data_IF_899526204366
#
_entry.id   IF_899526204366
#
_cell.length_a   1.000
_cell.length_b   1.000
_cell.length_c   1.000
_cell.angle_alpha   90.00
_cell.angle_beta   90.00
_cell.angle_gamma   90.00
#
_symmetry.space_group_name_H-M   'P 1'
#
loop_
_entity.id
_entity.type
_entity.pdbx_description
1 polymer ?
#
# COMPACT_ATOMS: atom_id res chain seq x y z
N UNK A 1 10.77 -17.90 7.11
CA UNK A 1 10.25 -16.93 6.47
C UNK A 1 9.50 -16.21 7.32
N UNK A 2 8.67 -15.23 7.12
CA UNK A 2 8.01 -14.53 7.58
C UNK A 2 7.34 -13.53 6.39
N UNK A 3 6.05 -13.57 6.12
CA UNK A 3 6.05 -12.47 4.98
C UNK A 3 4.32 -11.51 6.10
N UNK A 4 4.95 -10.09 5.54
CA UNK A 4 3.84 -9.37 5.91
C UNK A 4 3.26 -8.77 4.79
N UNK A 5 1.42 -8.86 5.05
CA UNK A 5 1.05 -8.87 4.67
C UNK A 5 -0.23 -7.64 4.28
N UNK A 6 0.03 -6.67 3.72
CA UNK A 6 -0.57 -5.52 3.86
C UNK A 6 -2.04 -4.84 2.83
N UNK A 7 -2.78 -4.67 3.58
CA UNK A 7 -4.50 -4.84 2.91
C UNK A 7 -4.54 -3.08 2.36
N UNK A 8 -4.26 -2.37 1.50
CA UNK A 8 -4.57 -1.39 0.44
C UNK A 8 -5.61 -1.53 0.56
N UNK A 9 -6.61 -0.18 1.62
CA UNK A 9 -7.64 0.27 1.16
C UNK A 9 -7.98 0.79 -0.37
N UNK A 10 -6.91 2.22 -0.32
CA UNK A 10 -6.88 2.99 -1.09
C UNK A 10 -8.04 3.65 -1.35
N UNK A 11 -8.71 4.29 -1.91
CA UNK A 11 -10.07 4.58 -2.58
C UNK A 11 -11.58 4.21 -2.12
N UNK A 12 -11.12 2.65 -2.13
CA UNK A 12 -12.31 1.45 -2.21
C UNK A 12 -13.14 1.78 -0.71
N UNK A 13 -13.25 2.63 0.29
CA UNK A 13 -13.94 2.78 1.13
C UNK A 13 -14.80 4.03 0.90
N UNK A 14 -14.37 4.77 -0.29
CA UNK A 14 -15.76 5.69 -1.05
C UNK A 14 -16.04 6.71 -0.31
N UNK A 15 -15.07 7.36 0.56
CA UNK A 15 -15.30 8.66 2.06
C UNK A 15 -16.59 7.52 2.94
N UNK A 16 -16.46 6.92 2.73
CA UNK A 16 -17.84 6.18 4.02
C UNK A 16 -16.95 5.80 5.07
N UNK A 17 -16.92 6.74 6.21
CA UNK A 17 -16.07 5.76 7.40
C UNK A 17 -16.58 4.26 8.02
N UNK A 18 -17.79 4.28 7.87
CA UNK A 18 -18.59 2.55 8.24
C UNK A 18 -18.28 1.59 7.34
N UNK A 19 -17.68 1.49 5.86
CA UNK A 19 -17.12 1.27 5.08
C UNK A 19 -16.24 1.17 5.60
N UNK A 20 -15.06 2.00 5.45
CA UNK A 20 -13.75 2.10 5.90
C UNK A 20 -13.63 0.91 6.94
N UNK A 21 -14.25 1.21 8.22
CA UNK A 21 -14.26 0.12 9.55
C UNK A 21 -14.70 -0.82 9.32
N UNK A 22 -15.60 -1.39 8.44
CA UNK A 22 -15.90 -3.26 7.92
C UNK A 22 -15.30 -3.65 6.94
N UNK A 23 -14.59 -2.82 6.15
CA UNK A 23 -13.08 -3.54 5.25
C UNK A 23 -12.27 -3.65 6.04
N UNK A 24 -11.38 -2.51 7.21
CA UNK A 24 -10.78 -3.09 8.31
C UNK A 24 -10.97 -4.01 9.22
N UNK A 25 -12.28 -4.64 9.32
CA UNK A 25 -12.61 -5.64 10.78
C UNK A 25 -12.52 -6.85 9.43
N UNK A 26 -12.89 -6.74 8.20
CA UNK A 26 -12.66 -8.19 7.84
C UNK A 26 -11.22 -8.49 7.04
N UNK A 27 -10.34 -7.24 6.59
CA UNK A 27 -8.71 -7.74 6.70
C UNK A 27 -8.38 -8.08 8.03
N UNK A 28 -8.50 -8.23 9.00
CA UNK A 28 -8.10 -8.12 10.07
C UNK A 28 -8.46 -9.97 10.45
N UNK A 29 -9.90 -10.04 10.07
CA UNK A 29 -9.96 -11.38 10.11
C UNK A 29 -9.81 -12.12 9.30
N UNK A 30 -9.38 -11.99 7.95
CA UNK A 30 -8.55 -12.36 7.11
C UNK A 30 -7.21 -13.03 7.38
N UNK A 31 -6.72 -12.13 8.41
CA UNK A 31 -5.10 -12.18 8.59
C UNK A 31 -4.34 -11.32 8.61
N UNK A 32 -4.98 -10.06 7.65
CA UNK A 32 -4.13 -9.32 7.22
C UNK A 32 -2.98 -8.85 8.88
N UNK A 33 -1.88 -8.11 8.20
CA UNK A 33 -0.61 -7.71 9.17
C UNK A 33 -0.95 -6.34 9.58
N UNK A 34 -1.56 -5.50 8.34
CA UNK A 34 -1.59 -4.40 8.40
C UNK A 34 -2.48 -3.73 7.28
N UNK A 35 -4.02 -2.58 7.56
CA UNK A 35 -3.98 -1.71 6.60
C UNK A 35 -3.41 -0.51 5.96
N UNK A 36 -3.73 -0.16 4.60
CA UNK A 36 -3.06 0.92 4.84
C UNK A 36 -4.46 1.80 3.32
N UNK A 37 -3.88 2.96 4.15
CA UNK A 37 -4.99 4.08 3.41
C UNK A 37 -3.80 4.76 2.20
N UNK A 38 -4.74 6.01 1.32
CA UNK A 38 -3.82 6.94 0.85
C UNK A 38 -4.32 8.50 1.35
N UNK A 39 -3.23 9.66 1.97
CA UNK A 39 -3.60 11.01 2.38
C UNK A 39 -3.68 12.03 0.91
N UNK A 40 -4.58 12.17 0.25
CA UNK A 40 -4.01 13.17 -0.55
C UNK A 40 -5.26 14.19 -0.80
N UNK A 41 -4.58 15.01 -1.55
CA UNK A 41 -5.58 16.11 -1.52
C UNK A 41 -5.69 16.14 -3.08
N UNK A 42 -7.33 16.16 -3.90
CA UNK A 42 -7.70 15.85 -5.19
C UNK A 42 -6.98 16.92 -5.96
N UNK A 43 -7.22 18.33 -5.60
CA UNK A 43 -7.24 19.45 -6.22
C UNK A 43 -5.06 19.35 -6.54
N UNK A 44 -4.69 18.42 -5.59
CA UNK A 44 -2.99 18.82 -5.81
C UNK A 44 -2.96 17.87 -6.82
N UNK A 45 -3.71 16.56 -7.11
CA UNK A 45 -2.95 15.50 -7.78
C UNK A 45 -4.04 14.97 -8.93
N UNK A 46 -5.32 15.88 -9.41
CA UNK A 46 -5.85 15.53 -10.50
C UNK A 46 -6.82 16.61 -10.61
N UNK A 47 -6.90 16.85 -12.23
CA UNK A 47 -7.87 17.87 -12.56
C UNK A 47 -9.44 17.64 -12.43
N UNK A 48 -9.84 18.74 -12.39
CA UNK A 48 -11.26 18.34 -11.77
C UNK A 48 -11.99 18.23 -12.94
N UNK A 49 -11.52 18.04 -14.21
CA UNK A 49 -12.12 17.27 -15.15
C UNK A 49 -12.27 15.57 -15.24
N UNK A 50 -11.80 15.24 -14.42
CA UNK A 50 -10.89 14.07 -14.44
C UNK A 50 -12.34 12.88 -14.25
N UNK A 51 -12.63 12.40 -14.75
CA UNK A 51 -13.54 11.32 -15.30
C UNK A 51 -14.53 10.86 -13.79
N UNK A 52 -13.41 9.87 -12.47
CA UNK A 52 -14.09 9.89 -11.98
C UNK A 52 -13.51 11.09 -10.92
N UNK A 53 -13.73 12.04 -10.72
CA UNK A 53 -13.06 13.27 -9.95
C UNK A 53 -13.97 13.64 -8.60
N UNK A 54 -15.27 13.29 -8.79
CA UNK A 54 -16.36 13.02 -7.61
C UNK A 54 -16.15 11.82 -7.24
N UNK A 55 -15.68 10.74 -7.41
CA UNK A 55 -15.00 9.64 -6.26
C UNK A 55 -14.01 10.08 -6.15
N UNK A 56 -13.06 10.27 -6.20
CA UNK A 56 -11.63 10.76 -5.81
C UNK A 56 -11.94 11.85 -4.53
N UNK A 57 -12.51 12.31 -5.15
CA UNK A 57 -12.52 14.02 -4.43
C UNK A 57 -13.38 13.43 -3.17
N UNK A 58 -14.32 12.35 -3.03
CA UNK A 58 -15.04 12.07 -1.98
C UNK A 58 -13.98 11.42 -1.27
N UNK A 59 -13.14 10.40 -2.06
CA UNK A 59 -12.52 9.39 -0.89
C UNK A 59 -11.29 9.98 -0.52
N UNK A 60 -10.75 10.76 -0.44
CA UNK A 60 -9.98 12.20 0.57
C UNK A 60 -9.97 11.65 2.16
N UNK A 61 -9.04 11.57 2.57
CA UNK A 61 -8.83 11.03 3.91
C UNK A 61 -8.45 12.19 4.54
N UNK A 62 -9.81 12.94 5.26
CA UNK A 62 -9.14 13.99 6.14
C UNK A 62 -8.79 13.30 7.40
N UNK A 63 -8.03 14.40 7.98
CA UNK A 63 -7.50 14.05 9.05
C UNK A 63 -7.93 13.52 10.70
N UNK A 64 -9.02 13.79 10.36
CA UNK A 64 -10.24 13.38 11.61
C UNK A 64 -10.49 12.29 11.24
N UNK A 65 -10.81 11.90 10.23
CA UNK A 65 -11.30 10.42 9.37
C UNK A 65 -10.76 9.57 9.73
N UNK A 66 -9.07 9.69 9.73
CA UNK A 66 -7.79 9.31 9.74
C UNK A 66 -7.64 8.53 11.06
N UNK A 67 -8.16 9.66 11.79
CA UNK A 67 -8.08 9.47 13.58
C UNK A 67 -9.10 8.69 13.97
N UNK A 68 -9.92 8.64 13.73
CA UNK A 68 -11.18 7.59 13.54
C UNK A 68 -11.03 6.41 13.74
N UNK A 69 -10.65 6.41 12.05
CA UNK A 69 -10.41 5.17 11.64
C UNK A 69 -8.91 4.09 12.44
N UNK A 70 -7.31 5.21 12.75
CA UNK A 70 -6.55 4.32 13.46
C UNK A 70 -7.08 4.28 14.91
N UNK A 71 -7.59 4.92 15.46
CA UNK A 71 -8.18 4.49 16.40
C UNK A 71 -9.39 3.18 16.80
N UNK A 72 -9.87 3.00 15.67
CA UNK A 72 -10.73 1.85 15.40
C UNK A 72 -9.57 0.34 15.13
N UNK A 73 -8.68 0.66 14.43
CA UNK A 73 -7.85 -0.54 13.69
C UNK A 73 -6.81 -1.11 14.99
N UNK A 74 -6.39 0.33 15.76
CA UNK A 74 -5.65 -0.13 17.51
C UNK A 74 -7.09 -0.84 18.18
N UNK A 75 -7.89 -0.49 18.28
CA UNK A 75 -8.63 -1.37 19.52
C UNK A 75 -8.90 -2.65 18.72
N UNK A 76 -9.33 -3.17 17.46
CA UNK A 76 -9.20 -4.70 16.87
C UNK A 76 -7.71 -4.99 16.74
N UNK A 77 -6.88 -4.45 17.12
CA UNK A 77 -5.49 -5.05 17.12
C UNK A 77 -4.74 -5.00 15.70
N UNK A 78 -4.90 -4.14 14.62
CA UNK A 78 -4.49 -3.90 13.12
C UNK A 78 -3.78 -2.97 12.92
N UNK A 79 -2.49 -3.01 12.92
CA UNK A 79 -1.23 -1.88 11.88
C UNK A 79 -2.26 -1.44 10.66
N UNK A 80 -1.87 0.22 11.18
CA UNK A 80 -2.69 1.25 10.60
C UNK A 80 -1.83 2.29 9.94
N UNK A 81 -1.42 2.68 8.71
CA UNK A 81 -0.54 3.56 8.41
C UNK A 81 -0.97 4.38 6.82
N UNK A 82 -0.25 5.13 6.19
CA UNK A 82 -0.69 5.72 5.10
C UNK A 82 0.34 6.01 4.05
N UNK A 83 -0.28 6.16 2.79
CA UNK A 83 0.64 6.65 1.77
C UNK A 83 0.30 8.18 1.82
N UNK A 84 0.98 9.19 2.64
CA UNK A 84 1.19 10.73 2.99
C UNK A 84 1.21 11.27 1.64
N UNK A 85 0.68 12.20 0.95
CA UNK A 85 1.32 13.16 -0.41
C UNK A 85 1.54 14.44 -0.23
N UNK A 86 1.50 15.23 0.62
CA UNK A 86 1.83 16.59 1.23
C UNK A 86 2.59 16.53 3.03
N UNK A 87 2.52 17.49 3.44
CA UNK A 87 4.01 17.49 4.23
C UNK A 87 2.97 17.23 5.18
N UNK A 88 1.68 18.14 5.64
CA UNK A 88 0.98 18.49 6.87
C UNK A 88 0.66 16.86 7.14
N UNK A 89 -0.13 16.25 6.28
CA UNK A 89 -0.39 14.68 6.27
C UNK A 89 0.76 14.17 7.20
N UNK A 90 2.79 14.30 7.06
CA UNK A 90 3.41 13.45 7.74
C UNK A 90 3.02 13.73 9.13
N UNK A 91 3.18 15.27 9.61
CA UNK A 91 3.14 15.83 10.72
C UNK A 91 1.71 15.23 11.59
N UNK A 92 0.50 15.18 11.10
CA UNK A 92 -0.60 14.35 11.16
C UNK A 92 -0.46 13.07 11.56
N UNK A 93 0.49 12.04 11.01
CA UNK A 93 0.18 10.67 10.70
C UNK A 93 1.43 10.46 11.80
N UNK A 94 2.58 11.02 12.29
CA UNK A 94 3.18 11.20 13.53
C UNK A 94 2.78 11.49 14.62
N UNK A 95 1.79 12.89 15.00
CA UNK A 95 0.48 13.17 15.87
C UNK A 95 -0.18 11.91 16.60
N UNK A 96 -0.40 11.14 15.18
CA UNK A 96 -1.49 9.71 15.89
C UNK A 96 -0.19 8.40 16.00
N UNK A 97 0.78 8.46 15.72
CA UNK A 97 1.98 7.49 16.33
C UNK A 97 1.65 5.90 15.30
N UNK A 98 1.90 6.62 13.59
CA UNK A 98 2.03 5.56 12.96
C UNK A 98 3.46 5.12 12.86
N UNK A 99 3.50 3.56 12.56
CA UNK A 99 4.75 3.15 12.93
C UNK A 99 5.96 3.06 11.73
N UNK A 100 5.23 3.05 10.35
CA UNK A 100 6.10 3.15 9.33
C UNK A 100 5.22 4.22 8.26
N UNK A 101 5.74 4.41 7.06
CA UNK A 101 5.12 5.03 5.95
C UNK A 101 5.45 4.12 4.42
N UNK A 102 4.11 4.39 3.59
CA UNK A 102 4.40 4.24 1.73
C UNK A 102 4.74 5.02 1.43
N UNK A 103 5.93 5.03 0.44
CA UNK A 103 6.34 5.91 -0.49
C UNK A 103 5.41 5.63 -2.21
N UNK A 104 4.52 6.29 -2.65
CA UNK A 104 3.69 5.35 -3.87
C UNK A 104 4.65 5.74 -5.00
N UNK A 105 4.66 5.33 -6.02
CA UNK A 105 5.26 5.26 -7.14
C UNK A 105 4.97 6.79 -7.99
N UNK A 106 3.96 7.15 -7.66
CA UNK A 106 3.92 8.66 -8.37
C UNK A 106 4.62 9.86 -7.63
N UNK A 107 4.64 9.27 -6.01
CA UNK A 107 5.45 10.60 -5.43
C UNK A 107 7.13 10.46 -5.55
N UNK A 108 7.29 9.33 -6.02
CA UNK A 108 8.98 9.39 -6.51
C UNK A 108 9.25 10.02 -8.00
N UNK A 109 8.39 10.11 -8.51
CA UNK A 109 8.39 11.30 -9.92
C UNK A 109 8.92 12.32 -9.89
N UNK A 110 8.44 12.92 -8.57
CA UNK A 110 8.46 14.93 -7.67
C UNK A 110 8.27 15.62 -8.62
N UNK A 111 7.20 15.58 -9.45
CA UNK A 111 5.88 16.14 -10.28
C UNK A 111 5.27 16.54 -9.89
N UNK A 112 4.37 16.02 -8.60
CA UNK A 112 3.45 16.26 -7.88
C UNK A 112 3.60 17.58 -6.81
N UNK A 113 3.06 18.44 -6.96
CA UNK A 113 3.27 19.48 -5.73
C UNK A 113 3.51 19.04 -4.21
N UNK A 114 4.49 19.26 -3.93
CA UNK A 114 4.75 18.79 -2.45
C UNK A 114 5.75 17.41 -2.16
N UNK A 115 5.58 17.06 -3.54
CA UNK A 115 6.04 15.76 -3.54
C UNK A 115 7.65 15.65 -2.65
N UNK A 116 8.73 16.55 -2.93
CA UNK A 116 10.08 16.49 -2.79
C UNK A 116 10.03 16.42 -0.58
N UNK A 117 9.46 18.43 -0.49
CA UNK A 117 8.91 18.46 1.02
C UNK A 117 8.73 17.25 1.56
N UNK A 118 7.73 16.40 1.22
CA UNK A 118 6.97 15.35 1.84
C UNK A 118 7.80 14.04 2.12
N UNK A 119 8.77 13.62 0.74
CA UNK A 119 9.83 12.80 1.32
C UNK A 119 11.03 13.12 2.34
N UNK A 120 11.17 14.55 2.03
CA UNK A 120 12.30 14.88 2.63
C UNK A 120 11.52 15.12 4.33
N UNK A 121 10.35 15.15 4.84
CA UNK A 121 9.50 14.81 5.66
C UNK A 121 9.46 14.08 6.25
N UNK A 122 9.29 12.89 5.58
CA UNK A 122 9.02 11.43 5.54
C UNK A 122 10.70 10.86 6.59
N UNK A 123 11.51 11.17 5.44
CA UNK A 123 13.07 11.07 6.21
C UNK A 123 13.28 11.34 6.97
N UNK A 124 12.85 12.38 7.59
CA UNK A 124 13.68 13.12 8.72
C UNK A 124 13.09 12.54 10.00
N UNK A 125 11.70 11.57 9.83
CA UNK A 125 11.23 10.68 11.07
C UNK A 125 12.09 9.48 11.43
N UNK A 126 13.03 9.11 10.61
CA UNK A 126 13.79 7.98 10.96
C UNK A 126 13.12 6.67 10.70
N UNK A 127 11.49 6.60 10.79
CA UNK A 127 10.80 5.59 10.46
C UNK A 127 11.14 4.64 9.47
N UNK A 128 10.49 3.14 9.99
CA UNK A 128 10.53 2.25 8.50
C UNK A 128 9.83 2.75 7.24
N UNK A 129 10.31 2.70 5.74
CA UNK A 129 9.78 3.20 4.58
C UNK A 129 9.68 1.78 4.00
N UNK A 130 8.23 2.08 3.14
CA UNK A 130 8.51 1.29 1.93
C UNK A 130 8.01 1.85 1.04
N UNK A 131 8.87 1.51 -0.64
CA UNK A 131 8.93 2.71 -1.79
C UNK A 131 8.78 1.76 -2.54
N UNK A 132 7.86 2.02 -4.10
CA UNK A 132 7.55 1.14 -4.71
C UNK A 132 7.99 2.92 -5.61
N UNK A 133 8.13 2.26 -7.00
CA UNK A 133 8.85 3.18 -7.92
C UNK A 133 8.19 2.64 -9.33
N UNK A 134 7.07 1.94 -9.17
CA UNK A 134 6.51 1.40 -11.00
C UNK A 134 6.24 2.36 -11.67
N UNK A 135 6.16 3.88 -11.37
CA UNK A 135 5.98 4.77 -12.40
C UNK A 135 7.19 5.49 -12.93
N UNK A 136 8.60 5.18 -12.25
CA UNK A 136 10.00 5.13 -12.50
C UNK A 136 10.58 6.52 -11.51
N UNK A 137 11.30 7.24 -12.13
CA UNK A 137 12.13 8.19 -11.31
C UNK A 137 13.44 7.93 -11.41
N UNK A 138 14.17 8.51 -10.33
CA UNK A 138 15.32 8.55 -10.15
C UNK A 138 15.68 7.80 -8.34
N UNK A 139 16.11 6.58 -9.00
CA UNK A 139 16.02 5.35 -8.13
C UNK A 139 17.36 6.02 -6.76
N UNK A 140 18.72 6.07 -7.19
CA UNK A 140 19.43 6.93 -6.85
C UNK A 140 19.39 7.84 -5.79
N UNK A 141 18.55 8.95 -6.09
CA UNK A 141 18.05 10.52 -5.22
C UNK A 141 17.23 9.76 -4.04
N UNK A 142 16.16 8.94 -4.75
CA UNK A 142 15.57 8.30 -3.87
C UNK A 142 15.69 7.66 -2.35
N UNK A 143 16.37 6.59 -2.92
CA UNK A 143 17.30 6.05 -2.22
C UNK A 143 18.40 6.70 -1.01
N UNK A 144 19.26 7.38 -1.83
CA UNK A 144 19.74 8.42 -1.01
C UNK A 144 19.03 8.94 0.27
N UNK A 145 17.77 9.41 -0.41
CA UNK A 145 16.70 10.76 0.45
C UNK A 145 16.56 9.72 1.89
N UNK A 146 16.98 8.50 2.13
CA UNK A 146 15.79 7.49 2.79
C UNK A 146 17.37 6.92 3.20
N UNK A 147 18.54 7.23 3.48
CA UNK A 147 19.26 6.53 3.67
C UNK A 147 19.91 6.07 5.19
N UNK A 148 19.04 7.00 5.84
CA UNK A 148 18.99 6.93 7.90
C UNK A 148 17.62 5.87 8.09
N UNK A 149 16.77 5.63 7.07
CA UNK A 149 15.41 4.83 7.38
C UNK A 149 15.88 3.69 7.11
N UNK A 150 14.93 2.57 7.64
CA UNK A 150 14.95 1.11 7.12
C UNK A 150 13.83 1.15 6.15
N UNK A 151 14.44 0.92 5.10
CA UNK A 151 13.46 0.45 3.52
C UNK A 151 13.21 -1.01 3.36
N UNK A 152 12.41 -1.22 2.60
CA UNK A 152 11.47 -2.38 1.88
C UNK A 152 11.17 -1.45 0.18
N UNK A 153 11.94 -1.79 -0.79
CA UNK A 153 11.97 -1.59 -1.53
C UNK A 153 10.73 -3.13 -2.76
N UNK A 154 9.91 -2.30 -3.10
CA UNK A 154 9.13 -2.81 -3.79
C UNK A 154 9.10 -3.31 -4.90
N UNK A 155 9.06 -4.45 -6.07
CA UNK A 155 8.70 -4.55 -7.44
C UNK A 155 6.98 -3.94 -7.04
N UNK A 156 6.81 -3.19 -8.11
CA UNK A 156 6.08 -2.48 -8.71
C UNK A 156 5.76 -1.94 -9.86
N UNK A 157 4.58 -2.18 -10.37
CA UNK A 157 4.08 -1.77 -12.03
C UNK A 157 3.06 -1.24 -11.51
N UNK A 158 3.25 0.45 -12.38
CA UNK A 158 1.59 1.19 -11.70
C UNK A 158 0.74 1.21 -13.01
N UNK A 159 -0.03 0.26 -13.28
CA UNK A 159 -0.81 -0.23 -14.19
C UNK A 159 -2.02 -0.52 -13.42
N UNK A 160 -3.45 -0.58 -13.77
CA UNK A 160 -4.62 -0.72 -12.64
C UNK A 160 -5.70 -1.14 -13.78
N UNK A 161 -5.78 -2.23 -14.07
CA UNK A 161 -5.27 -3.73 -13.46
C UNK A 161 -3.80 -3.37 -14.41
N UNK A 162 -3.00 -4.88 -13.62
CA UNK A 162 -1.95 -5.04 -14.58
C UNK A 162 -2.11 -6.65 -15.11
N UNK A 163 -1.80 -6.38 -16.42
CA UNK A 163 -1.66 -7.80 -16.99
C UNK A 163 -0.88 -8.64 -16.41
N UNK A 164 -0.85 -9.89 -16.40
CA UNK A 164 -0.01 -10.64 -15.27
C UNK A 164 1.43 -10.94 -16.07
N UNK A 165 1.10 -10.95 -17.79
CA UNK A 165 2.44 -11.05 -18.34
C UNK A 165 3.60 -10.19 -18.53
N UNK A 166 3.25 -8.69 -18.09
CA UNK A 166 4.30 -8.00 -17.75
C UNK A 166 4.94 -7.90 -16.72
N UNK A 167 4.76 -8.93 -15.95
CA UNK A 167 5.84 -8.83 -14.85
C UNK A 167 6.67 -9.59 -14.61
N UNK A 168 8.06 -9.04 -14.94
CA UNK A 168 9.28 -9.63 -14.94
C UNK A 168 9.86 -10.44 -13.75
N UNK A 169 9.56 -11.61 -14.03
CA UNK A 169 9.81 -12.40 -12.49
C UNK A 169 11.05 -12.63 -12.46
N UNK A 170 12.23 -12.40 -13.29
CA UNK A 170 13.93 -12.70 -13.39
C UNK A 170 14.04 -11.28 -12.17
N UNK A 171 13.38 -10.48 -12.45
CA UNK A 171 13.75 -8.87 -12.05
C UNK A 171 12.44 -9.04 -10.13
N UNK A 172 11.45 -9.28 -10.15
CA UNK A 172 10.65 -9.27 -9.30
C UNK A 172 11.33 -9.67 -7.87
N UNK A 173 11.49 -10.57 -7.88
CA UNK A 173 12.10 -11.75 -6.49
C UNK A 173 13.34 -10.77 -6.32
N UNK A 174 13.92 -9.70 -6.72
CA UNK A 174 15.16 -9.12 -6.26
C UNK A 174 14.90 -8.11 -5.25
N UNK A 175 13.20 -7.69 -5.80
CA UNK A 175 13.32 -6.69 -4.13
C UNK A 175 12.60 -7.27 -3.44
N UNK A 176 12.87 -6.52 -2.14
CA UNK A 176 11.98 -7.19 -0.82
C UNK A 176 10.71 -7.23 -0.55
N UNK A 177 9.80 -6.34 -1.24
CA UNK A 177 8.60 -6.74 -1.39
C UNK A 177 7.98 -6.16 -2.50
N UNK A 178 6.53 -6.99 -2.91
CA UNK A 178 5.90 -6.83 -4.03
C UNK A 178 4.85 -6.36 -3.63
N UNK A 179 4.26 -4.86 -4.93
CA UNK A 179 2.80 -4.04 -4.49
C UNK A 179 2.17 -4.39 -5.35
N UNK A 180 1.35 -4.96 -5.83
CA UNK A 180 0.72 -5.51 -6.86
C UNK A 180 -0.43 -5.64 -7.20
N UNK A 181 -0.45 -4.86 -8.64
CA UNK A 181 -1.63 -4.63 -9.40
C UNK A 181 -2.46 -5.41 -10.18
N UNK A 182 -2.08 -6.68 -9.86
CA UNK A 182 -2.66 -7.68 -11.20
C UNK A 182 -4.21 -7.93 -10.44
N UNK A 183 -5.00 -8.51 -11.72
CA UNK A 183 -6.23 -9.38 -11.08
C UNK A 183 -5.79 -10.29 -10.51
N UNK A 184 -7.09 -11.19 -9.05
CA UNK A 184 -6.72 -11.85 -8.35
C UNK A 184 -5.38 -12.28 -7.31
N UNK A 185 -4.95 -13.10 -7.36
CA UNK A 185 -4.22 -13.53 -5.86
C UNK A 185 -2.81 -14.17 -6.61
N UNK A 186 -2.78 -14.31 -7.65
CA UNK A 186 -1.85 -15.40 -8.48
C UNK A 186 -0.63 -14.83 -8.58
N UNK A 187 -0.36 -13.69 -8.64
CA UNK A 187 1.36 -13.07 -8.34
C UNK A 187 1.62 -12.95 -7.40
N UNK A 188 1.12 -12.46 -6.00
CA UNK A 188 1.70 -12.45 -4.75
C UNK A 188 1.99 -13.86 -3.99
N UNK A 189 1.35 -14.97 -4.94
CA UNK A 189 1.53 -16.19 -4.39
C UNK A 189 3.36 -16.65 -4.90
N UNK A 190 2.69 -16.25 -6.44
CA UNK A 190 4.02 -16.68 -7.16
C UNK A 190 5.37 -15.88 -6.80
N UNK A 191 5.12 -14.34 -6.14
CA UNK A 191 5.97 -13.78 -5.53
C UNK A 191 6.61 -14.15 -4.24
N UNK A 192 6.18 -15.12 -3.29
CA UNK A 192 5.86 -15.46 -2.42
C UNK A 192 7.07 -16.83 -2.63
N UNK A 193 6.90 -17.64 -3.51
CA UNK A 193 7.30 -18.60 -3.76
C UNK A 193 8.88 -18.64 -4.24
N UNK A 194 8.47 -17.74 -5.57
CA UNK A 194 10.42 -17.30 -5.59
C UNK A 194 10.84 -16.71 -4.32
N UNK A 195 10.42 -15.77 -3.40
CA UNK A 195 11.44 -15.60 -2.15
C UNK A 195 11.31 -15.89 -1.74
N UNK A 196 10.91 -17.38 -1.70
CA UNK A 196 11.08 -18.59 -0.35
C UNK A 196 12.78 -19.24 -0.90
N UNK A 197 12.38 -20.24 -2.39
CA UNK A 197 13.20 -20.57 -2.96
C UNK A 197 14.62 -20.01 -2.84
N UNK A 198 14.39 -18.38 -3.00
CA UNK A 198 15.78 -17.23 -2.23
C UNK A 198 15.86 -17.19 -1.15
N UNK A 199 15.68 -18.03 -0.16
CA UNK A 199 15.83 -18.24 1.22
C UNK A 199 15.51 -16.69 1.74
N UNK A 200 14.89 -15.78 1.24
CA UNK A 200 14.80 -14.77 2.18
C UNK A 200 13.82 -14.71 3.33
N UNK A 201 14.45 -13.94 4.20
CA UNK A 201 14.23 -14.04 5.73
C UNK A 201 12.36 -13.37 5.98
N UNK A 202 12.61 -12.05 5.32
CA UNK A 202 11.28 -11.11 5.33
C UNK A 202 10.54 -10.77 4.13
N UNK A 203 9.70 -10.57 4.01
CA UNK A 203 8.99 -10.21 2.73
C UNK A 203 7.81 -9.44 2.82
N UNK A 204 7.33 -8.53 2.21
CA UNK A 204 6.33 -7.61 2.02
C UNK A 204 5.49 -7.79 0.94
N UNK A 205 4.15 -7.93 1.16
CA UNK A 205 3.37 -7.88 0.07
C UNK A 205 2.10 -7.23 0.01
N UNK A 206 1.49 -6.04 -0.24
CA UNK A 206 0.96 -4.95 -0.18
C UNK A 206 -0.31 -5.68 -1.60
N UNK A 207 -1.39 -5.89 -1.38
CA UNK A 207 -2.43 -5.54 -2.12
C UNK A 207 -3.91 -4.90 -2.11
N UNK A 208 -4.03 -4.16 -3.03
CA UNK A 208 -5.47 -3.57 -3.14
C UNK A 208 -6.51 -4.91 -2.62
N UNK A 209 -7.74 -4.02 -1.60
CA UNK A 209 -8.90 -4.65 -1.52
C UNK A 209 -9.78 -3.72 -1.28
N UNK A 210 -10.79 -5.07 -1.67
CA UNK A 210 -12.73 -3.85 -1.16
C UNK A 210 -13.40 -4.67 -0.61
N UNK A 211 -14.82 -4.30 -0.80
CA UNK A 211 -16.18 -4.88 -0.44
C UNK A 211 -16.86 -5.75 -1.91
N UNK A 212 -17.20 -6.71 -1.59
CA UNK A 212 -17.77 -7.33 -3.56
C UNK A 212 -18.40 -6.30 -4.09
N UNK A 213 -19.15 -5.23 -3.54
CA UNK A 213 -19.89 -4.11 -4.07
C UNK A 213 -18.75 -2.87 -4.33
N UNK A 214 -17.87 -3.03 -3.72
CA UNK A 214 -16.68 -1.50 -4.18
C UNK A 214 -17.05 -1.51 -5.77
N UNK A 215 -16.82 0.14 -5.90
CA UNK A 215 -16.95 0.93 -7.38
C UNK A 215 -16.19 2.01 -7.20
N UNK A 216 -15.35 1.74 -6.67
CA UNK A 216 -13.81 3.34 -6.46
C UNK A 216 -12.84 2.83 -7.50
N UNK A 217 -12.26 4.46 -8.20
CA UNK A 217 -11.37 4.09 -9.06
C UNK A 217 -10.07 2.51 -8.64
N UNK A 218 -9.71 2.15 -7.55
CA UNK A 218 -9.01 1.15 -7.48
C UNK A 218 -9.43 -0.11 -7.22
N UNK A 219 -10.84 -0.25 -7.97
CA UNK A 219 -11.63 -1.88 -7.36
C UNK A 219 -11.50 -2.34 -8.54
N UNK A 220 -10.98 -2.36 -9.67
CA UNK A 220 -10.66 -3.42 -11.24
C UNK A 220 -9.39 -4.33 -10.19
N UNK A 221 -8.83 -3.62 -9.55
CA UNK A 221 -7.42 -4.00 -9.45
C UNK A 221 -7.09 -4.88 -7.94
N UNK A 222 -8.84 -4.52 -6.77
CA UNK A 222 -8.66 -5.01 -5.85
C UNK A 222 -9.16 -6.56 -6.13
N UNK A 223 -8.49 -7.41 -5.10
CA UNK A 223 -8.98 -8.56 -4.63
C UNK A 223 -10.18 -8.35 -3.23
N UNK A 224 -11.17 -9.36 -3.39
CA UNK A 224 -12.28 -9.26 -2.05
C UNK A 224 -11.53 -9.48 -0.76
N UNK A 225 -12.05 -9.37 0.55
CA UNK A 225 -11.69 -9.67 1.40
C UNK A 225 -11.64 -11.02 1.64
N UNK A 226 -12.28 -11.84 1.34
CA UNK A 226 -12.35 -13.11 1.01
C UNK A 226 -11.60 -13.99 0.47
N UNK A 227 -11.28 -13.24 -0.36
CA UNK A 227 -9.89 -13.55 -1.89
C UNK A 227 -8.42 -13.11 -0.68
N UNK A 228 -8.42 -11.97 -0.01
CA UNK A 228 -7.48 -11.89 1.15
C UNK A 228 -7.54 -12.76 1.78
N UNK A 229 -8.42 -13.70 2.21
CA UNK A 229 -8.13 -14.18 3.31
C UNK A 229 -7.53 -16.37 2.48
N UNK A 230 -7.86 -15.75 1.90
CA UNK A 230 -7.00 -17.36 0.41
C UNK A 230 -5.70 -16.71 0.37
N UNK A 231 -5.33 -15.66 0.21
CA UNK A 231 -4.41 -15.09 -0.02
C UNK A 231 -3.01 -15.40 1.09
N UNK A 232 -3.69 -14.79 2.07
CA UNK A 232 -3.06 -15.03 3.62
C UNK A 232 -2.69 -16.20 3.60
N UNK A 233 -3.86 -17.11 3.34
CA UNK A 233 -4.00 -19.29 3.82
C UNK A 233 -3.20 -19.36 2.78
N UNK A 234 -2.84 -19.68 1.67
CA UNK A 234 -1.59 -19.78 0.89
C UNK A 234 -0.41 -19.65 1.38
N UNK A 235 -0.32 -18.24 1.65
CA UNK A 235 1.39 -17.88 1.90
C UNK A 235 1.55 -17.98 3.02
N UNK A 236 0.68 -18.13 4.09
CA UNK A 236 1.37 -19.15 5.38
C UNK A 236 1.43 -20.64 5.29
N UNK A 237 0.71 -21.45 3.92
CA UNK A 237 1.50 -22.56 3.60
C UNK A 237 2.38 -22.47 3.39
N UNK A 238 3.15 -21.75 1.73
CA UNK A 238 4.23 -21.64 1.58
C UNK A 238 5.21 -21.31 3.00
N UNK A 239 5.06 -20.30 3.47
CA UNK A 239 5.81 -19.75 4.62
C UNK A 239 6.92 -21.51 5.53
N UNK A 240 5.44 -22.08 5.79
CA UNK A 240 6.08 -23.50 6.16
C UNK A 240 6.63 -24.64 5.53
N UNK A 241 6.27 -24.60 4.37
CA UNK A 241 6.61 -25.61 3.15
C UNK A 241 8.15 -25.40 3.19
N UNK A 242 9.20 -26.66 2.75
CA UNK A 242 10.60 -27.04 2.34
C UNK A 242 10.23 -26.73 0.76
N UNK A 243 11.12 -26.04 0.16
CA UNK A 243 11.55 -26.31 -1.24
C UNK A 243 13.19 -26.45 -1.26
#
# INVERSE_FOLDING_TARGET
MKTTVVAEIGSNWEGNIIKAKKIISKCKKSGADAVKFQMWRADDLYNTKHPSWKVIKKSELTFNQASILKKFADKIKIDFFCSAFFPEAVDFLESINVKRYKIASRTCLLKDPFALETLKKKASTKKPVIISMGMGGNKKKILKMFSKNNKISCYCISEYPLEFEKIDWAMAPQYDGFSDHTMGIMAPIIFTILKKIKNSKKIYIEKHVKLKNSKGPDASTSITTEQLKELISQIRIIEKSRF
#
